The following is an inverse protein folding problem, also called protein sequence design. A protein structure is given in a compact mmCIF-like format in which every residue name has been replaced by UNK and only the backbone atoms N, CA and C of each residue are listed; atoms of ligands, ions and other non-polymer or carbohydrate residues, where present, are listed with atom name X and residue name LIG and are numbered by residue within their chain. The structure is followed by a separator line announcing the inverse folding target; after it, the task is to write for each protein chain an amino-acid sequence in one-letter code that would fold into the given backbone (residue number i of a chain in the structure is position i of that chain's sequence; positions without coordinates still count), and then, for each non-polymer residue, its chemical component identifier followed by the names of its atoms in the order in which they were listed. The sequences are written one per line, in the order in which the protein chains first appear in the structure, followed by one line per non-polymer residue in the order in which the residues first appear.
data_IF_016605000693
#
_entry.id   IF_016605000693
#
_cell.length_a   1.000
_cell.length_b   1.000
_cell.length_c   1.000
_cell.angle_alpha   90.00
_cell.angle_beta   90.00
_cell.angle_gamma   90.00
#
_symmetry.space_group_name_H-M   'P 1'
#
loop_
_entity.id
_entity.type
_entity.pdbx_description
1 polymer ?
#
# COMPACT_ATOMS: atom_id res chain seq x y z
N UNK A 1 -5.60 -5.13 7.02
CA UNK A 1 -5.01 -6.69 7.04
C UNK A 1 -3.98 -6.31 5.58
N UNK A 2 -3.05 -6.57 5.80
CA UNK A 2 -2.26 -6.36 4.74
C UNK A 2 -2.44 -7.61 3.37
N UNK A 3 -1.97 -7.05 2.14
CA UNK A 3 -1.86 -7.61 1.20
C UNK A 3 -0.51 -6.84 0.02
N UNK A 4 0.01 -8.29 -0.49
CA UNK A 4 1.14 -7.86 -1.27
C UNK A 4 0.57 -8.46 -3.04
N UNK A 5 1.01 -8.00 -3.78
CA UNK A 5 1.65 -8.56 -5.02
C UNK A 5 2.98 -8.14 -5.72
N UNK A 6 3.64 -9.23 -5.81
CA UNK A 6 5.52 -9.49 -6.47
C UNK A 6 5.55 -9.83 -7.56
N UNK A 7 6.59 -9.53 -8.32
CA UNK A 7 7.18 -9.97 -9.46
C UNK A 7 7.70 -11.46 -9.13
N UNK A 8 8.32 -11.43 -7.96
CA UNK A 8 9.09 -12.50 -7.13
C UNK A 8 8.72 -13.52 -6.27
N UNK A 9 8.67 -14.84 -6.68
CA UNK A 9 8.85 -15.75 -5.50
C UNK A 9 8.93 -15.31 -4.42
N UNK A 10 8.74 -14.59 -3.72
CA UNK A 10 9.11 -14.29 -2.27
C UNK A 10 7.74 -14.88 -1.29
N UNK A 11 8.64 -16.09 -0.29
CA UNK A 11 7.56 -16.56 0.50
C UNK A 11 7.96 -15.49 1.67
N UNK A 12 7.31 -14.95 1.80
CA UNK A 12 7.19 -13.71 3.18
C UNK A 12 7.14 -14.44 4.52
N UNK A 13 7.96 -14.42 5.19
CA UNK A 13 7.39 -15.49 6.85
C UNK A 13 7.21 -14.32 7.95
N UNK A 14 6.46 -13.53 6.99
CA UNK A 14 5.70 -12.31 7.46
C UNK A 14 4.25 -11.88 7.62
N UNK A 15 3.39 -13.23 7.36
CA UNK A 15 2.33 -13.34 7.23
C UNK A 15 1.47 -12.65 6.30
N UNK A 16 2.06 -11.84 5.52
CA UNK A 16 1.29 -11.36 4.28
C UNK A 16 0.64 -11.84 3.23
N UNK A 17 -0.28 -11.48 3.05
CA UNK A 17 -1.58 -12.37 2.09
C UNK A 17 -1.49 -11.68 1.01
N UNK A 18 -1.55 -12.65 -0.39
CA UNK A 18 -1.13 -12.52 -1.99
C UNK A 18 -2.86 -11.68 -2.39
N UNK A 19 -2.37 -10.65 -3.28
CA UNK A 19 -3.39 -9.96 -3.54
C UNK A 19 -4.26 -10.81 -4.26
N UNK A 20 -5.49 -11.04 -3.89
CA UNK A 20 -6.55 -11.88 -4.77
C UNK A 20 -6.62 -11.51 -6.65
N UNK A 21 -6.55 -12.50 -7.24
CA UNK A 21 -7.19 -12.28 -8.84
C UNK A 21 -8.46 -11.78 -8.74
N UNK A 22 -8.40 -11.16 -9.44
CA UNK A 22 -10.06 -10.89 -10.21
C UNK A 22 -11.08 -11.83 -10.62
N UNK A 23 -11.76 -12.55 -10.13
CA UNK A 23 -12.85 -13.29 -10.66
C UNK A 23 -14.02 -12.82 -11.36
N UNK A 24 -13.98 -11.75 -11.88
CA UNK A 24 -14.58 -11.50 -12.74
C UNK A 24 -15.04 -12.09 -14.14
N UNK A 25 -15.88 -12.89 -14.29
CA UNK A 25 -16.27 -14.13 -14.99
C UNK A 25 -17.15 -13.44 -16.09
N UNK A 26 -17.80 -11.85 -15.58
CA UNK A 26 -18.97 -11.19 -16.40
C UNK A 26 -18.28 -10.36 -17.97
N UNK A 27 -18.30 -11.21 -19.04
CA UNK A 27 -18.85 -11.09 -20.31
C UNK A 27 -17.41 -11.46 -21.13
N UNK A 28 -17.49 -11.89 -22.35
CA UNK A 28 -16.40 -13.04 -23.21
C UNK A 28 -15.05 -12.25 -23.24
N UNK A 29 -14.72 -10.65 -22.76
CA UNK A 29 -13.96 -10.11 -23.38
C UNK A 29 -12.77 -10.76 -22.55
N UNK A 30 -11.14 -11.51 -23.39
CA UNK A 30 -10.18 -11.24 -22.94
C UNK A 30 -9.64 -10.52 -21.55
N UNK A 31 -9.56 -11.07 -20.75
CA UNK A 31 -8.83 -9.97 -19.23
C UNK A 31 -7.48 -10.15 -20.07
N UNK A 32 -7.03 -8.83 -19.88
CA UNK A 32 -5.46 -8.16 -20.34
C UNK A 32 -5.19 -8.53 -19.38
N UNK A 33 -3.81 -9.30 -19.20
CA UNK A 33 -2.74 -9.57 -18.40
C UNK A 33 -3.34 -8.12 -16.82
N UNK A 34 -3.05 -7.12 -17.18
CA UNK A 34 -3.12 -5.71 -16.96
C UNK A 34 -4.59 -5.55 -15.67
N UNK A 35 -5.19 -6.23 -16.18
CA UNK A 35 -6.60 -6.00 -15.69
C UNK A 35 -6.91 -7.60 -14.34
N UNK A 36 -5.80 -8.10 -14.55
CA UNK A 36 -6.01 -9.52 -13.88
C UNK A 36 -5.82 -9.12 -12.15
N UNK A 37 -5.38 -7.84 -11.65
CA UNK A 37 -5.49 -7.72 -9.93
C UNK A 37 -6.41 -6.70 -10.20
N UNK A 38 -6.56 -5.90 -8.53
CA UNK A 38 -7.65 -5.07 -8.11
C UNK A 38 -6.47 -4.64 -7.47
N UNK A 39 -5.35 -3.75 -8.32
CA UNK A 39 -4.37 -2.80 -7.15
C UNK A 39 -5.11 -1.52 -7.24
N UNK A 40 -5.50 -0.85 -6.33
CA UNK A 40 -5.68 0.37 -5.53
C UNK A 40 -4.81 1.40 -6.15
N UNK A 41 -5.36 2.64 -5.99
CA UNK A 41 -4.66 4.02 -6.29
C UNK A 41 -4.37 4.53 -7.91
N UNK A 42 -5.49 4.94 -8.17
CA UNK A 42 -5.54 5.43 -9.54
C UNK A 42 -4.60 5.43 -10.68
N UNK A 43 -4.05 3.69 -10.50
CA UNK A 43 -3.54 3.29 -11.89
C UNK A 43 -2.30 3.49 -12.04
N UNK A 44 -1.37 4.36 -11.06
CA UNK A 44 0.26 4.58 -11.27
C UNK A 44 1.19 3.17 -10.26
N UNK A 45 0.06 2.53 -9.16
CA UNK A 45 0.68 1.57 -9.15
C UNK A 45 0.85 -0.01 -9.93
N UNK A 46 -0.74 0.08 -10.76
CA UNK A 46 -0.87 -0.78 -11.78
C UNK A 46 -0.14 -1.00 -12.76
N UNK A 47 0.39 0.51 -13.26
CA UNK A 47 0.95 0.99 -14.54
C UNK A 47 2.73 0.38 -14.14
N UNK A 48 3.20 1.01 -13.17
CA UNK A 48 4.70 0.69 -12.73
C UNK A 48 4.82 -1.05 -12.52
N UNK A 49 3.78 -1.85 -11.90
CA UNK A 49 3.66 -3.10 -11.72
C UNK A 49 4.16 -3.87 -13.37
N UNK A 50 3.14 -3.37 -14.19
CA UNK A 50 3.17 -3.73 -15.03
C UNK A 50 4.43 -3.81 -16.38
N UNK A 51 4.59 -2.63 -15.87
CA UNK A 51 5.71 -1.86 -16.81
C UNK A 51 7.32 -2.71 -16.26
N UNK A 52 7.62 -2.65 -14.64
CA UNK A 52 8.25 -3.51 -14.05
C UNK A 52 8.36 -5.32 -14.68
N UNK A 53 7.06 -5.82 -14.96
CA UNK A 53 7.20 -7.11 -15.21
C UNK A 53 7.58 -7.30 -16.25
N UNK A 54 6.79 -6.18 -17.20
CA UNK A 54 7.41 -6.63 -18.84
C UNK A 54 9.04 -5.90 -19.20
N UNK A 55 9.92 -5.17 -18.30
CA UNK A 55 10.64 -5.01 -18.33
C UNK A 55 11.70 -6.09 -17.52
N UNK A 56 11.30 -7.01 -16.90
CA UNK A 56 11.96 -8.02 -15.42
C UNK A 56 12.11 -7.16 -14.59
N UNK A 57 12.17 -5.74 -14.26
CA UNK A 57 12.39 -5.69 -13.26
C UNK A 57 11.86 -6.19 -11.55
N UNK A 58 12.20 -6.44 -10.89
CA UNK A 58 11.63 -6.68 -9.30
C UNK A 58 11.08 -5.83 -8.72
N UNK A 59 9.51 -6.40 -8.45
CA UNK A 59 8.59 -5.45 -7.77
C UNK A 59 7.90 -5.82 -6.97
N UNK A 60 7.80 -5.47 -5.89
CA UNK A 60 6.68 -5.65 -4.82
C UNK A 60 5.67 -4.28 -4.35
N UNK A 61 4.23 -4.70 -4.66
CA UNK A 61 3.74 -3.73 -3.69
C UNK A 61 2.90 -3.93 -2.50
N UNK A 62 3.16 -3.21 -1.92
CA UNK A 62 2.67 -3.53 -0.71
C UNK A 62 1.18 -2.85 -0.35
N UNK A 63 -0.05 -3.37 0.17
CA UNK A 63 -1.21 -2.62 0.16
C UNK A 63 -1.67 -3.06 1.45
N UNK A 64 -2.27 -1.72 1.98
CA UNK A 64 -3.43 -1.86 2.94
C UNK A 64 -4.76 -1.28 2.87
N UNK A 65 -5.78 -2.27 3.37
CA UNK A 65 -7.06 -1.17 3.09
C UNK A 65 -7.30 -0.14 4.45
N UNK A 66 -7.58 0.92 4.54
CA UNK A 66 -7.40 2.33 5.65
C UNK A 66 -8.89 2.61 5.49
N UNK A 67 -9.14 2.62 7.11
CA UNK A 67 -10.30 3.19 6.83
C UNK A 67 -10.13 4.48 7.38
N UNK A 68 -11.58 5.34 6.53
CA UNK A 68 -11.25 7.18 6.92
C UNK A 68 -10.78 7.69 8.30
N UNK A 69 -10.35 8.55 8.34
CA UNK A 69 -9.44 9.16 9.70
C UNK A 69 -8.65 8.34 10.21
N UNK A 70 -7.74 7.37 9.72
CA UNK A 70 -6.48 6.44 10.19
C UNK A 70 -5.53 6.45 8.94
N UNK A 71 -5.94 7.39 8.14
CA UNK A 71 -4.53 7.15 7.14
C UNK A 71 -3.51 7.35 7.86
N UNK A 72 -3.34 7.96 8.52
CA UNK A 72 -1.71 8.22 9.60
C UNK A 72 -0.88 6.79 10.42
N UNK A 73 -2.21 6.23 10.73
CA UNK A 73 -2.07 5.33 11.57
C UNK A 73 -1.41 4.13 10.80
N UNK A 74 -2.11 4.08 9.67
CA UNK A 74 -2.13 3.14 8.22
C UNK A 74 -1.40 2.81 7.65
N UNK A 75 -0.26 4.53 7.90
CA UNK A 75 0.74 4.87 6.58
C UNK A 75 2.19 4.35 7.70
N UNK A 76 1.68 4.76 8.83
CA UNK A 76 3.12 4.39 9.55
C UNK A 76 3.23 2.64 9.96
N UNK A 77 1.74 1.73 9.85
CA UNK A 77 2.06 0.57 9.90
C UNK A 77 2.45 -0.32 8.88
N UNK A 78 1.88 0.54 7.70
CA UNK A 78 2.79 0.21 6.49
C UNK A 78 3.71 0.43 5.90
N UNK A 79 4.54 1.35 6.51
CA UNK A 79 5.88 1.74 6.72
C UNK A 79 6.81 0.78 8.05
N UNK A 80 6.47 0.70 9.16
CA UNK A 80 6.80 -0.23 9.66
C UNK A 80 6.94 -2.00 9.05
N UNK A 81 6.06 -2.30 8.52
CA UNK A 81 6.23 -3.91 7.24
C UNK A 81 7.29 -3.97 6.87
N UNK A 82 6.83 -2.73 5.87
CA UNK A 82 8.32 -2.29 4.95
C UNK A 82 9.91 -2.84 5.81
N UNK A 83 10.04 -1.57 7.06
CA UNK A 83 11.36 -1.77 7.74
C UNK A 83 11.37 -3.16 7.59
N UNK A 84 10.57 -3.98 8.36
CA UNK A 84 10.64 -5.17 9.20
C UNK A 84 11.24 -6.21 8.06
N UNK A 85 10.26 -5.51 7.09
CA UNK A 85 11.33 -7.19 5.59
C UNK A 85 12.35 -6.59 5.17
N UNK A 86 12.20 -5.47 5.26
CA UNK A 86 13.77 -5.00 4.14
C UNK A 86 15.15 -4.86 5.60
N UNK A 87 14.47 -4.81 6.58
CA UNK A 87 15.62 -4.53 7.80
C UNK A 87 16.27 -3.40 7.39
N UNK A 88 15.02 -2.19 6.97
CA UNK A 88 15.67 -0.83 6.41
C UNK A 88 16.76 -0.33 8.04
N UNK A 89 15.47 -0.15 9.07
CA UNK A 89 15.57 1.09 10.22
C UNK A 89 14.64 -0.24 11.23
N UNK A 90 15.34 -0.32 12.33
CA UNK A 90 14.29 -0.52 13.79
C UNK A 90 13.68 0.71 14.44
N UNK A 91 12.19 0.82 13.86
CA UNK A 91 11.90 1.92 14.25
C UNK A 91 11.14 1.58 15.83
N UNK A 92 11.69 2.57 16.93
CA UNK A 92 11.43 2.81 18.04
C UNK A 92 10.22 3.50 18.15
N UNK A 93 9.80 4.55 17.44
CA UNK A 93 8.64 5.43 17.71
C UNK A 93 8.45 6.61 16.01
N UNK A 94 7.45 6.44 15.59
CA UNK A 94 7.37 6.96 14.35
C UNK A 94 6.95 8.47 15.32
N UNK A 95 8.01 9.56 14.49
CA UNK A 95 8.04 11.22 14.65
C UNK A 95 6.88 11.27 13.99
N UNK A 96 5.89 12.66 14.49
CA UNK A 96 5.04 13.21 13.64
C UNK A 96 6.12 14.38 12.97
N UNK A 97 6.22 14.46 11.66
CA UNK A 97 6.33 15.71 10.70
C UNK A 97 6.15 17.42 11.20
N UNK A 98 7.04 17.99 11.73
CA UNK A 98 6.42 19.78 12.55
C UNK A 98 5.24 20.29 11.79
N UNK A 99 5.15 19.62 10.31
CA UNK A 99 3.92 20.10 9.11
C UNK A 99 2.99 19.64 9.47
N UNK A 100 2.40 18.43 10.06
CA UNK A 100 1.48 17.69 10.22
C UNK A 100 1.12 18.15 11.80
N UNK A 101 1.94 18.66 12.33
CA UNK A 101 1.41 19.00 13.89
C UNK A 101 0.39 20.62 13.58
N UNK A 102 1.79 20.97 13.07
CA UNK A 102 0.62 22.45 12.87
C UNK A 102 -0.70 22.49 12.39
N UNK A 103 -0.69 21.97 11.35
CA UNK A 103 -2.33 21.31 10.40
C UNK A 103 -3.33 20.97 11.72
N UNK A 104 -3.16 19.99 12.35
CA UNK A 104 -3.72 19.55 13.68
C UNK A 104 -4.32 21.18 14.42
N UNK A 105 -3.01 21.64 14.68
CA UNK A 105 -3.40 22.65 15.91
C UNK A 105 -4.50 23.63 15.54
N UNK A 106 -4.45 23.99 14.17
CA UNK A 106 -4.78 25.18 13.04
C UNK A 106 -6.67 24.34 13.20
N UNK A 107 -6.80 23.07 13.36
CA UNK A 107 -8.10 22.16 13.45
C UNK A 107 -9.01 22.49 14.94
N UNK A 108 -8.19 22.61 15.94
CA UNK A 108 -8.17 22.71 17.09
C UNK A 108 -8.62 23.95 17.65
N UNK A 109 -8.78 24.92 16.92
CA UNK A 109 -9.57 25.95 17.22
C UNK A 109 -10.53 25.86 17.44
N UNK A 110 -11.24 26.38 19.37
CA UNK A 110 -12.81 26.24 19.70
C UNK A 110 -12.91 27.66 19.34
N UNK A 111 -14.41 27.63 18.63
CA UNK A 111 -15.26 28.61 18.25
C UNK A 111 -15.44 29.55 19.59
N UNK A 112 -14.91 30.94 18.98
CA UNK A 112 -15.02 32.24 20.18
C UNK A 112 -16.34 32.41 19.90
N UNK A 113 -17.27 31.71 21.54
CA UNK A 113 -18.82 32.38 21.47
C UNK A 113 -18.52 33.58 22.27
#
# INVERSE_FOLDING_TARGET
QFRYLSTINNSNNLGWIALEERQDKHHHKIVRDRDRYYIAGGGIANRLFYTAQQKQIPITILLMFTDVGQEVQHANELLTRLNQWKKICQVQQWQMPASQRAWIETQTVPPIY
#
